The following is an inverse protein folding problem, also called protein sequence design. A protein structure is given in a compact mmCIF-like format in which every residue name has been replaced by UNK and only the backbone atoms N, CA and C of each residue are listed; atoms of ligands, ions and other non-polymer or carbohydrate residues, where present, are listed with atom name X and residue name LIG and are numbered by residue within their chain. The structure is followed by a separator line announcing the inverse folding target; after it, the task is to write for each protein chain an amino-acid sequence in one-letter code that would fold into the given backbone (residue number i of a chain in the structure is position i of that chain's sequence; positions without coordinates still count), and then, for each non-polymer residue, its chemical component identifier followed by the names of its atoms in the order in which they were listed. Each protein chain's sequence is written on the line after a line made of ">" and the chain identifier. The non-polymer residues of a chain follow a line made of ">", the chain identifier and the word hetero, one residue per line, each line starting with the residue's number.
data_IF_584259534326
#
_entry.id   IF_584259534326
#
_cell.length_a   1.000
_cell.length_b   1.000
_cell.length_c   1.000
_cell.angle_alpha   90.00
_cell.angle_beta   90.00
_cell.angle_gamma   90.00
#
_symmetry.space_group_name_H-M   'P 1'
#
loop_
_entity.id
_entity.type
_entity.pdbx_description
1 polymer ?
#
# COMPACT_ATOMS: atom_id res chain seq x y z
N UNK A 1 -34.43 -14.91 -32.13
CA UNK A 1 -33.18 -14.07 -32.30
C UNK A 1 -32.76 -14.08 -30.36
N UNK A 2 -32.20 -14.90 -30.37
CA UNK A 2 -31.89 -15.29 -29.02
C UNK A 2 -31.07 -14.17 -27.93
N UNK A 3 -31.59 -13.82 -26.95
CA UNK A 3 -30.40 -13.00 -26.42
C UNK A 3 -29.35 -13.65 -25.18
N UNK A 4 -28.09 -13.82 -25.48
CA UNK A 4 -27.11 -14.45 -24.84
C UNK A 4 -26.69 -13.10 -23.35
N UNK A 5 -26.92 -13.28 -22.46
CA UNK A 5 -26.65 -12.69 -21.00
C UNK A 5 -25.39 -13.56 -20.89
N UNK A 6 -24.29 -13.04 -20.76
CA UNK A 6 -23.20 -13.46 -20.45
C UNK A 6 -23.24 -13.18 -19.20
N UNK A 7 -22.80 -14.48 -18.49
CA UNK A 7 -22.87 -14.74 -17.00
C UNK A 7 -21.16 -14.66 -16.75
N UNK A 8 -20.75 -13.54 -16.14
CA UNK A 8 -19.03 -14.37 -15.46
C UNK A 8 -18.99 -14.94 -14.80
N UNK A 9 -18.20 -16.28 -14.69
CA UNK A 9 -17.83 -17.12 -14.02
C UNK A 9 -16.68 -16.56 -12.77
N UNK A 10 -17.54 -16.98 -11.60
CA UNK A 10 -16.18 -16.68 -10.41
C UNK A 10 -15.08 -17.87 -10.61
N UNK A 11 -13.90 -17.92 -10.10
CA UNK A 11 -12.72 -18.83 -9.81
C UNK A 11 -13.52 -19.66 -8.66
N UNK A 12 -13.77 -21.09 -8.60
CA UNK A 12 -14.19 -21.84 -7.02
C UNK A 12 -12.60 -22.34 -7.22
N UNK A 13 -11.95 -22.34 -5.52
CA UNK A 13 -11.01 -23.09 -4.80
C UNK A 13 -11.30 -23.89 -4.36
N UNK A 14 -10.94 -25.00 -4.54
CA UNK A 14 -11.85 -26.59 -2.82
C UNK A 14 -10.81 -25.59 -1.63
N UNK A 15 -11.48 -26.41 -0.52
CA UNK A 15 -11.52 -25.96 0.93
C UNK A 15 -11.15 -27.74 1.55
N UNK A 16 -10.25 -27.93 1.90
CA UNK A 16 -9.81 -29.18 2.39
C UNK A 16 -8.54 -28.25 3.14
N UNK A 17 -8.12 -27.91 4.39
CA UNK A 17 -7.92 -28.78 6.07
C UNK A 17 -8.13 -28.97 6.78
N UNK A 18 -8.77 -29.48 7.72
CA UNK A 18 -8.92 -29.16 9.53
C UNK A 18 -8.71 -30.06 9.97
N UNK A 19 -7.92 -30.07 11.00
CA UNK A 19 -7.24 -30.75 12.27
C UNK A 19 -6.11 -31.22 12.16
N UNK A 20 -4.97 -31.38 13.30
CA UNK A 20 -5.30 -31.66 14.35
C UNK A 20 -4.59 -30.50 15.28
N UNK A 21 -5.31 -30.60 16.48
CA UNK A 21 -4.59 -30.18 18.01
C UNK A 21 -3.03 -30.71 18.61
N UNK A 22 -2.49 -29.73 19.34
CA UNK A 22 -1.89 -30.39 20.61
C UNK A 22 -0.87 -29.08 20.87
N UNK A 23 -1.62 -28.60 22.46
CA UNK A 23 -1.42 -28.04 23.63
C UNK A 23 0.01 -28.75 24.33
N UNK A 24 1.35 -27.47 24.48
CA UNK A 24 2.08 -28.16 25.77
C UNK A 24 2.79 -27.15 26.20
N UNK A 25 2.19 -26.65 27.78
CA UNK A 25 2.97 -25.96 28.69
C UNK A 25 4.19 -26.39 28.88
N UNK A 26 5.26 -25.80 28.83
CA UNK A 26 6.35 -26.55 30.26
C UNK A 26 6.95 -25.38 30.95
N UNK A 27 7.13 -25.23 31.91
CA UNK A 27 7.20 -24.26 33.51
C UNK A 27 8.51 -24.08 33.91
N UNK A 28 8.82 -23.17 34.17
CA UNK A 28 10.55 -22.85 35.16
C UNK A 28 10.95 -23.79 36.20
N UNK A 29 12.64 -23.34 36.59
CA UNK A 29 13.17 -23.97 37.33
C UNK A 29 14.02 -22.72 37.47
N UNK A 30 13.81 -22.17 38.71
CA UNK A 30 14.79 -21.34 39.66
C UNK A 30 16.05 -22.24 39.69
N UNK A 31 17.16 -21.24 40.27
CA UNK A 31 17.84 -20.24 41.45
C UNK A 31 18.95 -20.62 41.71
N UNK A 32 20.10 -19.35 41.88
CA UNK A 32 20.65 -19.19 43.09
C UNK A 32 21.49 -17.89 42.86
N UNK A 33 21.26 -17.05 44.24
CA UNK A 33 21.57 -15.82 44.57
C UNK A 33 22.76 -15.29 45.39
N UNK A 34 23.79 -14.81 44.99
CA UNK A 34 24.33 -14.19 46.11
C UNK A 34 26.25 -14.46 46.84
N UNK A 35 26.49 -13.42 47.36
CA UNK A 35 26.50 -11.85 47.49
C UNK A 35 27.71 -11.44 47.42
N UNK A 36 27.56 -10.13 47.39
CA UNK A 36 28.83 -8.87 47.59
C UNK A 36 29.15 -8.91 48.98
N UNK A 37 30.25 -8.50 49.17
CA UNK A 37 30.64 -7.17 49.71
C UNK A 37 31.32 -5.67 49.65
N UNK A 38 31.75 -5.11 50.25
CA UNK A 38 31.74 -3.44 49.64
C UNK A 38 32.76 -2.82 50.51
N UNK A 39 33.49 -1.90 49.91
CA UNK A 39 34.19 -0.40 50.53
C UNK A 39 35.55 -0.83 51.00
N UNK A 40 36.55 -0.23 50.82
CA UNK A 40 37.65 0.84 51.51
C UNK A 40 39.28 1.28 50.49
N UNK A 41 39.53 2.05 51.63
CA UNK A 41 40.59 3.31 50.93
C UNK A 41 41.89 2.55 50.40
N UNK A 42 42.44 2.87 49.85
CA UNK A 42 44.11 3.69 49.67
C UNK A 42 45.47 3.13 50.51
N UNK A 43 46.44 2.55 49.64
CA UNK A 43 47.58 3.61 49.58
C UNK A 43 48.86 3.01 49.32
N UNK A 44 49.71 3.15 48.66
CA UNK A 44 50.97 2.98 47.69
C UNK A 44 51.98 2.21 48.38
N UNK A 45 52.74 1.73 47.67
CA UNK A 45 54.06 1.28 47.08
C UNK A 45 54.86 -0.14 47.52
N UNK A 46 55.32 0.08 46.08
CA UNK A 46 56.97 -0.58 45.37
C UNK A 46 56.72 -2.27 46.43
N UNK A 47 57.41 -2.82 45.10
CA UNK A 47 58.34 -3.63 44.47
C UNK A 47 58.49 -4.08 43.28
N UNK A 48 60.08 -4.05 42.58
CA UNK A 48 59.78 -3.84 41.14
C UNK A 48 60.25 -5.57 40.79
N UNK A 49 59.58 -6.36 39.53
CA UNK A 49 60.33 -7.00 38.65
C UNK A 49 60.23 -7.20 37.42
N UNK A 50 61.15 -7.53 36.38
CA UNK A 50 61.30 -6.75 34.85
C UNK A 50 60.20 -7.71 34.26
N UNK A 51 59.81 -6.89 33.02
CA UNK A 51 60.08 -7.38 31.74
C UNK A 51 59.65 -8.80 31.36
N UNK A 52 58.33 -9.37 30.65
CA UNK A 52 58.36 -9.50 28.78
C UNK A 52 57.23 -8.76 28.32
N UNK A 53 57.31 -8.05 27.31
CA UNK A 53 56.57 -7.65 26.45
C UNK A 53 56.32 -8.52 25.55
N UNK A 54 54.80 -9.12 25.94
CA UNK A 54 54.43 -10.21 24.52
C UNK A 54 54.09 -9.13 23.93
N UNK A 55 53.73 -9.17 22.35
CA UNK A 55 53.41 -8.16 21.33
C UNK A 55 51.55 -7.93 21.12
N UNK A 56 51.50 -6.96 22.03
CA UNK A 56 50.23 -6.81 21.61
C UNK A 56 49.49 -6.30 20.42
N UNK A 57 50.10 -5.98 19.60
CA UNK A 57 50.80 -5.54 17.94
C UNK A 57 50.08 -6.94 17.09
N UNK A 58 50.34 -7.88 17.48
CA UNK A 58 50.06 -9.39 17.05
C UNK A 58 48.65 -9.42 17.27
N UNK A 59 47.53 -9.17 17.87
CA UNK A 59 45.96 -9.40 18.13
C UNK A 59 45.27 -8.37 17.88
N UNK A 60 45.85 -6.77 17.68
CA UNK A 60 45.48 -5.85 17.23
C UNK A 60 45.59 -5.86 15.79
N UNK A 61 46.31 -6.04 15.28
CA UNK A 61 46.43 -6.49 13.67
C UNK A 61 45.85 -7.28 12.76
N UNK A 62 45.63 -9.18 14.06
CA UNK A 62 44.30 -9.78 13.37
C UNK A 62 43.40 -9.09 13.65
N UNK A 63 42.78 -8.54 14.77
CA UNK A 63 41.09 -8.24 15.69
C UNK A 63 41.28 -6.83 14.03
N UNK A 64 42.26 -5.96 13.47
CA UNK A 64 42.09 -5.12 12.71
C UNK A 64 41.75 -5.96 11.08
N UNK A 65 42.54 -7.16 10.52
CA UNK A 65 42.55 -7.85 9.44
C UNK A 65 40.66 -8.21 9.81
N UNK A 66 40.07 -9.02 10.96
CA UNK A 66 39.00 -9.21 10.82
C UNK A 66 38.00 -8.17 10.91
N UNK A 67 38.04 -6.82 11.92
CA UNK A 67 37.38 -5.83 11.40
C UNK A 67 37.76 -5.16 9.86
N UNK A 68 38.71 -5.17 9.02
CA UNK A 68 38.63 -4.64 7.46
C UNK A 68 38.51 -5.55 6.68
N UNK A 69 37.91 -7.53 7.19
CA UNK A 69 36.92 -7.84 6.31
C UNK A 69 35.58 -7.69 6.69
N UNK A 70 34.94 -7.36 7.65
CA UNK A 70 33.81 -6.65 8.05
C UNK A 70 33.13 -5.62 7.17
N UNK A 71 34.22 -4.99 6.92
CA UNK A 71 33.78 -3.98 5.49
C UNK A 71 34.46 -4.09 4.02
N UNK A 72 34.17 -5.64 3.83
CA UNK A 72 33.89 -5.91 2.33
C UNK A 72 32.50 -5.32 1.98
N UNK A 73 32.61 -4.22 1.01
CA UNK A 73 32.24 -3.45 0.00
C UNK A 73 31.61 -4.18 -0.64
N UNK A 74 30.09 -4.90 -0.20
CA UNK A 74 29.32 -5.49 -0.81
C UNK A 74 28.95 -5.43 -2.49
N UNK A 75 29.38 -5.94 -3.68
CA UNK A 75 29.81 -5.57 -5.11
C UNK A 75 28.51 -5.13 -5.10
N UNK A 76 27.93 -4.01 -5.70
CA UNK A 76 27.01 -3.14 -6.00
C UNK A 76 26.26 -4.28 -7.11
N UNK A 77 24.75 -4.42 -6.88
CA UNK A 77 24.00 -5.12 -6.97
C UNK A 77 23.58 -4.15 -9.01
N UNK A 78 23.30 -5.27 -9.97
CA UNK A 78 22.69 -5.16 -11.18
C UNK A 78 21.01 -5.18 -11.19
N UNK A 79 20.55 -4.09 -10.99
CA UNK A 79 19.11 -4.08 -10.92
C UNK A 79 18.70 -3.59 -12.13
N UNK A 80 17.49 -4.66 -13.03
CA UNK A 80 16.71 -4.14 -13.95
C UNK A 80 15.47 -3.87 -13.94
N UNK A 81 14.96 -2.60 -13.89
CA UNK A 81 13.89 -2.26 -13.51
C UNK A 81 12.85 -2.44 -14.82
N UNK A 82 12.05 -2.99 -14.97
CA UNK A 82 10.89 -3.41 -15.93
C UNK A 82 9.47 -1.99 -15.77
N UNK A 83 8.91 -1.49 -16.58
CA UNK A 83 8.22 0.03 -16.39
C UNK A 83 8.84 1.06 -15.41
N UNK A 84 9.31 1.86 -16.77
CA UNK A 84 10.35 3.06 -16.52
C UNK A 84 9.20 4.58 -15.98
N UNK A 85 8.33 3.91 -15.83
CA UNK A 85 7.31 5.48 -15.34
C UNK A 85 7.50 5.85 -14.27
N UNK A 86 6.51 6.96 -13.79
CA UNK A 86 7.10 7.95 -12.84
C UNK A 86 7.49 7.48 -11.32
N UNK A 87 6.72 6.79 -11.57
CA UNK A 87 7.43 5.55 -9.40
C UNK A 87 8.85 4.66 -9.90
N UNK A 88 8.83 3.74 -11.24
CA UNK A 88 10.08 3.18 -11.66
C UNK A 88 11.17 4.30 -11.29
N UNK A 89 11.17 5.46 -12.19
CA UNK A 89 12.50 6.72 -11.94
C UNK A 89 12.76 6.83 -10.78
N UNK A 90 11.60 7.34 -9.93
CA UNK A 90 11.75 7.33 -7.92
C UNK A 90 12.31 6.45 -7.08
N UNK A 91 12.08 5.41 -7.78
CA UNK A 91 12.99 4.04 -6.98
C UNK A 91 14.24 4.01 -7.38
N UNK A 92 14.43 4.17 -9.16
CA UNK A 92 16.17 4.24 -9.68
C UNK A 92 16.96 5.38 -9.35
N UNK A 93 16.37 6.67 -8.42
CA UNK A 93 16.97 7.63 -8.09
C UNK A 93 17.52 6.83 -6.62
N UNK A 94 16.72 6.31 -5.75
CA UNK A 94 17.25 5.64 -4.67
C UNK A 94 18.53 4.83 -4.68
N UNK A 95 18.05 4.06 -5.51
CA UNK A 95 19.35 2.75 -6.17
C UNK A 95 20.67 2.98 -6.77
N UNK A 96 20.18 4.43 -7.18
CA UNK A 96 21.35 4.71 -8.20
C UNK A 96 22.30 5.86 -6.88
N UNK A 97 21.61 6.70 -6.00
CA UNK A 97 22.62 7.37 -4.96
C UNK A 97 23.05 6.12 -3.83
N UNK A 98 22.62 5.04 -3.85
CA UNK A 98 23.60 4.00 -3.06
C UNK A 98 24.33 3.46 -3.68
N UNK A 99 24.75 3.77 -5.44
CA UNK A 99 25.79 3.20 -6.25
C UNK A 99 25.57 2.17 -6.95
N UNK A 100 24.28 1.30 -6.73
CA UNK A 100 23.73 0.39 -7.48
C UNK A 100 23.24 0.36 -9.01
N UNK A 101 24.06 -0.72 -10.10
CA UNK A 101 23.74 -0.60 -11.68
C UNK A 101 22.30 -0.27 -12.07
N UNK A 102 21.43 0.71 -12.56
CA UNK A 102 20.34 0.60 -12.80
C UNK A 102 20.12 0.04 -14.44
N UNK A 103 19.94 -0.92 -14.54
CA UNK A 103 19.44 -0.83 -16.18
C UNK A 103 17.77 -1.28 -16.31
N UNK A 104 17.50 -0.45 -16.90
CA UNK A 104 15.94 0.08 -17.40
C UNK A 104 15.58 -0.26 -18.86
N UNK A 105 14.04 -0.84 -18.80
CA UNK A 105 13.30 -1.09 -20.20
C UNK A 105 11.64 -0.54 -19.77
N UNK A 106 11.06 -0.27 -21.07
CA UNK A 106 9.67 0.38 -20.79
C UNK A 106 9.11 0.33 -22.02
N UNK A 107 7.96 0.24 -22.06
CA UNK A 107 6.96 0.74 -23.60
C UNK A 107 7.30 1.92 -24.18
N UNK A 108 7.57 3.05 -23.12
CA UNK A 108 8.13 4.45 -23.96
C UNK A 108 9.38 4.28 -23.76
N UNK A 109 10.18 5.38 -24.51
CA UNK A 109 11.67 5.31 -24.68
C UNK A 109 12.38 6.35 -23.44
N UNK A 110 12.81 6.28 -22.91
CA UNK A 110 13.54 6.82 -21.58
C UNK A 110 15.19 6.84 -21.83
N UNK A 111 15.62 6.87 -23.05
CA UNK A 111 16.98 6.48 -23.20
C UNK A 111 17.22 8.06 -23.24
N UNK A 112 17.07 9.43 -23.08
CA UNK A 112 17.66 10.09 -22.53
C UNK A 112 17.55 10.93 -20.98
N UNK A 113 16.63 10.58 -20.34
CA UNK A 113 16.31 10.27 -18.92
C UNK A 113 17.46 10.15 -18.58
N UNK A 114 17.38 8.14 -18.85
CA UNK A 114 18.65 7.37 -18.03
C UNK A 114 19.94 7.80 -18.55
N UNK A 115 20.26 8.32 -19.79
CA UNK A 115 21.98 9.17 -20.02
C UNK A 115 22.12 9.72 -18.84
N UNK A 116 20.76 11.15 -19.28
CA UNK A 116 21.28 12.03 -17.93
C UNK A 116 22.08 11.98 -16.71
N UNK A 117 20.94 10.51 -15.74
CA UNK A 117 21.23 10.44 -14.79
C UNK A 117 21.88 9.20 -14.33
N UNK A 118 22.88 8.71 -15.69
CA UNK A 118 23.72 7.50 -15.65
C UNK A 118 23.50 6.07 -15.07
N UNK A 119 22.34 5.82 -15.85
CA UNK A 119 21.42 4.60 -15.97
C UNK A 119 21.66 4.20 -17.42
N UNK A 120 21.64 2.78 -17.79
CA UNK A 120 20.96 2.37 -19.01
C UNK A 120 20.02 1.76 -19.44
N UNK A 121 19.45 1.95 -20.30
CA UNK A 121 18.28 2.38 -21.26
C UNK A 121 18.40 1.01 -22.43
N UNK A 122 17.09 0.21 -22.40
CA UNK A 122 16.94 -0.67 -23.26
C UNK A 122 15.91 -0.99 -23.51
N UNK A 123 15.74 -0.98 -25.04
CA UNK A 123 14.32 -0.58 -26.03
C UNK A 123 13.97 -1.80 -26.28
N UNK A 124 14.55 -2.94 -25.45
CA UNK A 124 13.58 -4.52 -25.83
C UNK A 124 14.48 -5.48 -24.53
N UNK A 125 13.66 -5.74 -24.11
CA UNK A 125 13.55 -6.98 -23.04
C UNK A 125 14.92 -8.07 -23.01
N UNK A 126 14.86 -8.61 -24.30
CA UNK A 126 16.16 -9.13 -24.51
C UNK A 126 17.49 -8.63 -24.64
N UNK A 127 17.79 -7.51 -24.68
CA UNK A 127 18.78 -6.69 -24.25
C UNK A 127 18.89 -6.45 -22.87
N UNK A 128 18.39 -6.43 -22.02
CA UNK A 128 18.70 -5.53 -20.78
C UNK A 128 18.27 -7.25 -20.04
N UNK A 129 17.96 -8.08 -20.54
CA UNK A 129 18.36 -9.85 -20.03
C UNK A 129 19.40 -10.03 -20.14
N UNK A 130 20.47 -9.64 -21.65
CA UNK A 130 21.76 -10.43 -21.45
C UNK A 130 22.55 -9.23 -21.00
N UNK A 131 22.23 -8.41 -20.44
CA UNK A 131 23.08 -7.83 -19.29
C UNK A 131 23.27 -8.14 -17.79
N UNK A 132 21.86 -9.64 -17.61
CA UNK A 132 22.38 -10.64 -16.60
C UNK A 132 21.77 -9.74 -15.16
N UNK A 133 20.64 -9.22 -15.07
CA UNK A 133 20.41 -8.49 -13.56
C UNK A 133 20.65 -9.60 -12.97
N UNK A 134 21.10 -8.97 -11.36
CA UNK A 134 20.94 -9.68 -10.49
C UNK A 134 19.24 -9.82 -9.43
N UNK A 135 18.57 -8.62 -10.17
CA UNK A 135 17.35 -8.17 -9.25
C UNK A 135 16.90 -8.04 -10.57
N UNK A 136 15.82 -8.39 -11.28
CA UNK A 136 14.81 -8.14 -12.01
C UNK A 136 13.54 -7.33 -10.96
N UNK A 137 13.54 -5.80 -11.15
CA UNK A 137 12.70 -4.86 -10.19
C UNK A 137 11.02 -5.05 -11.38
N UNK A 138 9.62 -5.25 -11.24
CA UNK A 138 8.52 -5.14 -12.04
C UNK A 138 8.00 -3.93 -11.60
N UNK A 139 8.49 -2.71 -12.01
CA UNK A 139 7.63 -1.50 -11.87
C UNK A 139 6.56 -0.69 -12.77
N UNK A 140 5.73 -1.84 -13.26
CA UNK A 140 4.32 -1.56 -14.20
C UNK A 140 3.39 -1.63 -13.56
N UNK A 141 2.33 -1.09 -14.56
CA UNK A 141 0.82 -1.03 -13.14
C UNK A 141 0.40 -2.32 -13.47
N UNK A 142 -0.52 -2.58 -12.57
CA UNK A 142 -1.01 -3.99 -12.00
C UNK A 142 -1.71 -4.40 -13.05
N UNK A 143 -2.52 -3.78 -14.12
CA UNK A 143 -3.29 -3.98 -15.24
C UNK A 143 -2.11 -4.71 -16.27
N UNK A 144 -1.10 -4.30 -16.20
CA UNK A 144 -0.08 -4.81 -17.44
C UNK A 144 0.77 -5.68 -16.96
N UNK A 145 1.05 -6.10 -15.79
CA UNK A 145 1.98 -6.40 -15.10
C UNK A 145 2.31 -8.21 -15.79
N UNK A 146 1.21 -9.02 -15.60
CA UNK A 146 0.83 -10.10 -16.64
C UNK A 146 1.43 -10.30 -17.86
N UNK A 147 1.04 -9.55 -18.40
CA UNK A 147 1.78 -9.33 -20.07
C UNK A 147 3.08 -9.24 -19.99
N UNK A 148 3.40 -8.72 -19.02
CA UNK A 148 4.80 -8.07 -19.03
C UNK A 148 5.40 -9.49 -18.73
N UNK A 149 5.42 -10.13 -17.67
CA UNK A 149 6.08 -11.12 -17.00
C UNK A 149 6.28 -11.87 -17.99
N UNK A 150 4.98 -12.53 -18.71
CA UNK A 150 4.71 -13.73 -19.65
C UNK A 150 6.10 -13.63 -20.65
N UNK A 151 6.55 -12.17 -21.32
CA UNK A 151 7.18 -11.72 -22.10
C UNK A 151 8.21 -11.73 -21.74
N UNK A 152 8.59 -11.82 -20.93
CA UNK A 152 10.27 -11.90 -20.25
C UNK A 152 11.19 -13.43 -20.52
N UNK A 153 12.12 -13.29 -21.56
CA UNK A 153 12.95 -14.32 -21.66
C UNK A 153 13.37 -14.73 -20.29
N UNK A 154 13.14 -15.05 -19.87
CA UNK A 154 13.35 -15.56 -18.92
C UNK A 154 14.72 -16.78 -18.92
N UNK A 155 15.33 -17.56 -19.93
CA UNK A 155 15.74 -18.95 -20.09
C UNK A 155 17.17 -18.05 -20.51
N UNK A 156 17.28 -16.93 -20.19
CA UNK A 156 18.18 -15.73 -20.95
C UNK A 156 18.86 -15.55 -19.59
N UNK A 157 18.65 -15.24 -18.42
CA UNK A 157 18.83 -14.79 -16.83
C UNK A 157 19.65 -16.12 -16.30
N UNK A 158 20.26 -15.79 -15.48
CA UNK A 158 20.80 -16.80 -14.25
C UNK A 158 19.65 -17.27 -13.41
N UNK A 159 19.99 -18.31 -13.06
CA UNK A 159 19.28 -18.99 -11.84
C UNK A 159 18.95 -18.64 -10.89
N UNK A 160 19.63 -17.75 -10.37
CA UNK A 160 19.66 -17.41 -8.98
C UNK A 160 19.16 -15.74 -9.02
N UNK A 161 18.81 -14.90 -10.29
CA UNK A 161 18.09 -14.10 -10.07
C UNK A 161 16.82 -13.90 -9.56
N UNK A 162 16.67 -12.42 -8.64
CA UNK A 162 15.79 -12.51 -7.87
C UNK A 162 14.59 -11.66 -8.70
N UNK A 163 13.42 -11.81 -8.59
CA UNK A 163 12.29 -11.49 -9.09
C UNK A 163 11.35 -10.64 -7.93
N UNK A 164 11.70 -8.96 -8.27
CA UNK A 164 10.80 -8.54 -7.34
C UNK A 164 9.81 -7.57 -8.12
N UNK A 165 8.60 -7.38 -7.12
CA UNK A 165 7.76 -6.33 -7.25
C UNK A 165 7.62 -5.14 -6.97
N UNK A 166 7.12 -3.92 -7.15
CA UNK A 166 6.46 -3.01 -6.09
C UNK A 166 4.92 -2.66 -6.72
N UNK A 167 3.90 -3.32 -7.03
CA UNK A 167 2.44 -3.29 -7.18
C UNK A 167 1.77 -2.77 -5.95
N UNK A 168 0.88 -2.04 -5.62
CA UNK A 168 0.38 -2.05 -4.54
C UNK A 168 -0.71 -3.14 -3.86
N UNK A 169 -0.75 -4.04 -4.93
CA UNK A 169 -1.38 -5.50 -4.53
C UNK A 169 -0.08 -6.55 -4.49
N UNK A 170 -0.65 -7.19 -3.53
CA UNK A 170 0.81 -8.80 -3.44
C UNK A 170 0.26 -10.18 -3.83
N UNK A 171 -0.82 -10.10 -3.03
CA UNK A 171 -1.21 -11.89 -3.46
C UNK A 171 -1.27 -11.76 -5.33
N UNK A 172 -1.92 -11.02 -5.77
CA UNK A 172 -1.52 -11.22 -7.78
C UNK A 172 -0.07 -11.64 -8.07
N UNK A 173 0.66 -10.19 -7.72
CA UNK A 173 2.20 -10.82 -8.00
C UNK A 173 3.15 -12.01 -8.08
N UNK A 174 2.61 -12.02 -6.50
CA UNK A 174 2.89 -13.60 -5.71
C UNK A 174 2.70 -14.81 -6.14
N UNK A 175 1.23 -14.98 -6.48
CA UNK A 175 0.44 -16.17 -7.42
C UNK A 175 1.41 -15.77 -8.94
N UNK A 176 1.43 -15.07 -9.41
CA UNK A 176 1.48 -15.01 -11.20
C UNK A 176 3.28 -15.79 -10.82
N UNK A 177 4.13 -14.81 -10.24
CA UNK A 177 5.58 -15.22 -10.22
C UNK A 177 5.48 -16.56 -9.73
N UNK A 178 5.03 -17.46 -8.68
CA UNK A 178 5.28 -18.86 -8.41
C UNK A 178 4.44 -19.71 -9.73
N UNK A 179 3.70 -18.99 -10.33
CA UNK A 179 3.28 -19.88 -11.83
C UNK A 179 3.97 -19.61 -12.91
N UNK A 180 4.61 -18.59 -13.19
CA UNK A 180 5.47 -18.44 -14.55
C UNK A 180 6.86 -18.99 -14.40
N UNK A 181 7.38 -18.49 -12.71
CA UNK A 181 9.07 -18.63 -13.11
C UNK A 181 9.24 -20.08 -12.14
N UNK A 182 10.29 -20.51 -12.81
CA UNK A 182 11.15 -21.79 -12.45
C UNK A 182 11.38 -21.75 -11.04
N UNK A 183 11.55 -22.82 -10.48
CA UNK A 183 12.47 -23.07 -9.19
C UNK A 183 12.91 -22.28 -8.68
N UNK A 184 14.49 -22.35 -9.38
CA UNK A 184 15.42 -21.84 -9.28
C UNK A 184 15.53 -20.11 -8.78
N UNK A 185 14.74 -19.05 -9.44
CA UNK A 185 14.88 -18.13 -9.30
C UNK A 185 13.65 -17.66 -8.30
N UNK A 186 15.04 -16.72 -7.58
CA UNK A 186 13.91 -15.71 -6.55
C UNK A 186 12.83 -15.17 -6.40
N UNK A 187 11.80 -15.17 -5.42
CA UNK A 187 10.88 -14.02 -5.38
C UNK A 187 10.85 -13.65 -3.98
N UNK A 188 10.81 -12.17 -4.49
CA UNK A 188 10.77 -10.97 -3.11
C UNK A 188 9.28 -10.22 -3.44
N UNK A 189 7.97 -10.46 -2.83
CA UNK A 189 7.41 -9.58 -3.07
C UNK A 189 6.96 -8.21 -2.19
N UNK A 190 7.56 -6.74 -2.82
CA UNK A 190 7.43 -6.09 -1.95
C UNK A 190 6.38 -4.53 -2.46
N UNK A 191 6.22 -4.00 -1.59
CA UNK A 191 5.68 -2.38 -1.51
C UNK A 191 6.01 -1.54 -0.98
N UNK A 192 6.63 -0.78 -1.30
CA UNK A 192 6.83 0.89 -0.86
C UNK A 192 6.00 1.74 -0.36
N UNK A 193 5.23 1.74 0.56
CA UNK A 193 4.30 2.66 1.22
C UNK A 193 4.06 3.18 1.14
N UNK A 194 4.63 4.11 -0.47
CA UNK A 194 5.27 5.63 -0.15
C UNK A 194 5.48 5.32 -2.10
N UNK A 195 4.95 6.49 -2.45
CA UNK A 195 5.52 6.92 -3.63
C UNK A 195 6.55 8.32 -4.15
N UNK A 196 6.02 9.24 -5.25
CA UNK A 196 7.26 10.31 -5.76
C UNK A 196 6.97 11.19 -4.91
N UNK A 197 5.24 11.26 -4.44
CA UNK A 197 4.70 12.66 -3.50
C UNK A 197 5.20 12.91 -2.48
N UNK A 198 4.88 11.05 -1.85
CA UNK A 198 5.11 11.23 -0.61
C UNK A 198 7.02 10.97 0.59
N UNK A 199 7.37 10.78 -0.80
CA UNK A 199 8.49 10.29 -0.33
C UNK A 199 9.68 11.30 -0.89
N UNK A 200 9.54 12.35 -1.49
CA UNK A 200 10.35 13.32 -2.33
C UNK A 200 11.33 13.70 -0.96
N UNK A 201 11.30 13.69 -0.27
CA UNK A 201 12.41 14.41 0.90
C UNK A 201 12.89 13.18 1.77
N UNK A 202 12.93 11.95 1.00
CA UNK A 202 13.94 10.75 1.35
C UNK A 202 12.77 9.76 1.75
N UNK A 203 13.32 8.74 2.35
CA UNK A 203 12.12 7.57 2.31
C UNK A 203 12.44 7.16 4.07
N UNK A 204 12.69 7.75 4.93
CA UNK A 204 12.91 7.35 6.05
C UNK A 204 12.32 7.87 6.82
N UNK A 205 11.43 6.61 8.34
CA UNK A 205 10.44 5.95 8.36
C UNK A 205 9.23 6.00 7.62
N UNK A 206 9.67 6.35 6.45
CA UNK A 206 8.36 5.05 5.45
C UNK A 206 8.46 3.62 5.76
N UNK A 207 7.33 3.20 5.51
CA UNK A 207 6.95 1.81 5.72
C UNK A 207 7.56 1.37 3.97
N UNK A 208 8.14 0.00 4.18
CA UNK A 208 8.56 -0.49 3.12
C UNK A 208 7.66 -1.85 3.57
N UNK A 209 7.07 -2.84 2.97
CA UNK A 209 6.46 -3.72 3.08
C UNK A 209 7.38 -5.06 2.27
N UNK A 210 7.03 -5.88 2.40
CA UNK A 210 7.79 -7.24 1.88
C UNK A 210 7.77 -8.38 2.42
N UNK A 211 7.62 -9.57 1.60
CA UNK A 211 7.52 -10.61 1.77
C UNK A 211 8.71 -12.16 1.26
N UNK A 212 9.62 -12.35 1.58
CA UNK A 212 10.66 -13.52 0.84
C UNK A 212 9.56 -14.91 0.31
N UNK A 213 9.00 -14.54 -0.69
CA UNK A 213 8.22 -15.63 -1.24
C UNK A 213 9.01 -16.98 -1.44
N UNK A 214 9.91 -17.10 -2.10
CA UNK A 214 10.69 -18.06 -2.10
C UNK A 214 12.19 -17.48 -2.79
N UNK A 215 13.04 -17.36 -1.56
CA UNK A 215 14.50 -17.14 -1.39
C UNK A 215 15.40 -18.61 -0.86
N UNK A 216 16.43 -18.93 -1.61
CA UNK A 216 17.19 -20.23 -0.55
C UNK A 216 17.59 -19.36 0.34
N UNK A 217 18.04 -20.48 1.56
CA UNK A 217 18.41 -19.85 2.71
C UNK A 217 20.07 -19.42 2.92
N UNK A 218 20.74 -19.93 1.72
CA UNK A 218 22.21 -19.48 1.88
C UNK A 218 22.80 -19.44 0.53
N UNK A 219 23.86 -18.83 0.53
CA UNK A 219 24.33 -18.64 -0.83
C UNK A 219 24.22 -17.57 -1.29
N UNK A 220 24.40 -17.05 -2.68
CA UNK A 220 24.50 -15.82 -3.88
C UNK A 220 23.12 -15.41 -3.74
N UNK A 221 22.00 -16.16 -4.20
CA UNK A 221 20.36 -15.63 -3.88
C UNK A 221 20.45 -15.17 -2.85
N UNK A 222 20.64 -15.89 -1.65
CA UNK A 222 20.23 -14.89 -0.31
C UNK A 222 20.92 -14.25 0.08
N UNK A 223 22.37 -13.65 -0.44
CA UNK A 223 23.29 -12.35 -0.28
C UNK A 223 22.79 -11.43 -1.36
N UNK A 224 21.94 -11.25 -2.05
CA UNK A 224 21.82 -10.90 -2.94
C UNK A 224 20.11 -9.91 -2.64
N UNK A 225 19.08 -10.76 -1.77
CA UNK A 225 18.10 -10.80 -1.33
C UNK A 225 18.30 -9.93 -0.11
N UNK A 226 19.24 -10.46 1.13
CA UNK A 226 19.36 -9.31 1.60
C UNK A 226 20.17 -8.34 1.32
N UNK A 227 21.03 -8.10 0.26
CA UNK A 227 21.27 -6.25 -0.45
C UNK A 227 20.46 -6.05 -1.00
N UNK A 228 19.54 -5.98 -1.92
CA UNK A 228 18.50 -5.82 -2.26
C UNK A 228 17.34 -5.00 -0.99
N UNK A 229 17.38 -5.79 -0.16
CA UNK A 229 16.10 -5.41 1.07
C UNK A 229 16.97 -4.34 1.65
N UNK A 230 18.64 -4.15 1.66
CA UNK A 230 18.73 -3.49 2.81
C UNK A 230 19.12 -2.09 2.25
N UNK A 231 18.97 -1.88 0.62
CA UNK A 231 18.56 -0.65 0.04
C UNK A 231 17.85 0.22 0.57
N UNK A 232 16.62 -0.33 0.94
CA UNK A 232 15.65 0.57 1.49
C UNK A 232 15.63 0.70 2.93
N UNK A 233 16.39 -0.33 3.62
CA UNK A 233 16.63 -0.23 5.27
C UNK A 233 17.75 1.01 5.60
N UNK A 234 18.98 1.01 4.47
CA UNK A 234 19.81 2.06 4.77
C UNK A 234 19.45 3.75 4.27
N UNK A 235 18.19 3.57 3.20
CA UNK A 235 17.28 5.04 3.39
C UNK A 235 16.27 4.88 4.46
N UNK A 236 16.58 4.45 5.45
CA UNK A 236 15.94 4.52 6.49
C UNK A 236 14.32 4.23 6.66
N UNK A 237 13.79 3.26 5.69
CA UNK A 237 12.74 2.79 5.73
C UNK A 237 12.39 1.90 6.70
N UNK A 238 11.28 2.13 7.27
CA UNK A 238 10.76 0.86 8.42
C UNK A 238 10.33 -0.43 7.63
N UNK A 239 11.14 -1.13 7.78
CA UNK A 239 11.00 -2.44 7.41
C UNK A 239 9.56 -3.35 7.72
N UNK A 240 8.81 -3.97 7.18
CA UNK A 240 7.72 -4.61 7.68
C UNK A 240 7.73 -5.91 6.95
N UNK A 241 8.41 -6.79 7.65
CA UNK A 241 7.61 -8.19 6.99
C UNK A 241 6.37 -9.00 7.18
N UNK A 242 5.81 -9.18 6.65
CA UNK A 242 4.70 -9.78 6.27
C UNK A 242 4.17 -10.58 4.64
N UNK A 243 3.10 -11.48 4.99
CA UNK A 243 2.49 -12.28 4.14
C UNK A 243 1.47 -11.28 3.31
N UNK A 244 2.23 -11.82 1.60
CA UNK A 244 0.93 -10.98 0.55
C UNK A 244 -0.29 -10.98 1.05
N UNK A 245 -1.01 -12.22 2.24
CA UNK A 245 -2.51 -12.38 1.84
C UNK A 245 -2.42 -11.28 2.95
N UNK A 246 -1.77 -10.96 4.50
CA UNK A 246 -2.31 -10.38 5.15
C UNK A 246 -2.10 -8.35 4.67
N UNK A 247 -1.05 -7.99 3.81
CA UNK A 247 -0.54 -7.36 3.18
C UNK A 247 -2.20 -6.66 2.53
N UNK A 248 -2.77 -7.75 1.80
CA UNK A 248 -4.13 -7.28 0.66
C UNK A 248 -5.03 -6.79 1.43
N UNK A 249 -5.11 -7.68 2.48
CA UNK A 249 -6.31 -7.60 3.57
C UNK A 249 -6.11 -5.94 4.86
N UNK A 250 -4.72 -6.14 4.87
CA UNK A 250 -4.32 -4.39 5.54
C UNK A 250 -4.67 -3.50 4.20
N UNK A 251 -4.29 -3.39 3.45
CA UNK A 251 -3.89 -2.68 2.50
C UNK A 251 -5.98 -2.13 2.01
N UNK A 252 -6.66 -2.97 1.72
CA UNK A 252 -7.74 -3.26 1.10
C UNK A 252 -8.67 -2.04 2.30
N UNK A 253 -8.70 -2.19 3.52
CA UNK A 253 -9.07 -1.38 4.65
C UNK A 253 -8.46 -0.20 4.71
N UNK A 254 -7.36 0.24 4.33
CA UNK A 254 -6.71 1.50 4.58
C UNK A 254 -6.48 2.02 3.19
N UNK A 255 -5.30 1.66 2.45
CA UNK A 255 -4.95 2.32 0.83
C UNK A 255 -6.17 2.57 -0.19
N UNK A 256 -6.81 1.12 -0.25
CA UNK A 256 -8.17 0.96 -1.22
C UNK A 256 -9.21 2.17 -0.54
N UNK A 257 -9.84 2.34 0.71
CA UNK A 257 -10.53 2.84 1.11
C UNK A 257 -10.22 5.06 0.71
N UNK A 258 -9.15 4.84 1.40
CA UNK A 258 -7.99 6.69 1.52
C UNK A 258 -8.20 6.81 -0.59
N UNK A 259 -7.44 6.11 -1.38
CA UNK A 259 -8.01 5.94 -3.30
C UNK A 259 -10.04 6.42 -2.82
N UNK A 260 -10.52 5.72 -2.37
CA UNK A 260 -11.91 5.71 -2.96
C UNK A 260 -12.68 6.73 -2.42
N UNK A 261 -11.99 7.33 -1.34
CA UNK A 261 -12.61 8.53 -0.83
C UNK A 261 -12.23 10.01 -0.98
N UNK A 262 -11.06 9.76 -1.63
CA UNK A 262 -10.02 10.76 -2.56
C UNK A 262 -10.34 10.89 -3.51
N UNK A 263 -10.92 9.91 -4.60
CA UNK A 263 -12.01 9.73 -5.74
C UNK A 263 -12.93 10.25 -5.55
N UNK A 264 -14.14 9.88 -4.48
CA UNK A 264 -14.90 10.38 -4.43
C UNK A 264 -14.99 12.05 -4.10
N UNK A 265 -14.32 12.85 -3.16
CA UNK A 265 -13.95 13.95 -3.22
C UNK A 265 -13.81 14.72 -4.08
N UNK A 266 -13.07 14.04 -5.30
CA UNK A 266 -12.90 15.05 -6.82
C UNK A 266 -14.07 15.00 -7.57
N UNK A 267 -14.98 13.50 -7.20
CA UNK A 267 -16.30 13.87 -8.11
C UNK A 267 -17.51 15.52 -7.55
N UNK A 268 -17.01 15.71 -6.00
CA UNK A 268 -17.62 16.93 -5.54
C UNK A 268 -16.86 18.16 -6.06
N UNK A 269 -16.42 17.99 -6.52
CA UNK A 269 -15.36 19.61 -7.37
C UNK A 269 -14.99 20.52 -5.96
N UNK A 270 -14.11 19.71 -4.80
CA UNK A 270 -13.95 20.78 -3.77
C UNK A 270 -12.96 21.53 -4.45
N UNK A 271 -13.17 23.12 -3.58
CA UNK A 271 -12.54 24.28 -3.55
C UNK A 271 -12.27 24.86 -2.61
N UNK A 272 -11.12 25.39 -2.42
CA UNK A 272 -10.68 25.89 -1.17
C UNK A 272 -11.15 27.19 -0.89
N UNK A 273 -11.90 28.06 0.29
CA UNK A 273 -12.32 28.76 0.27
C UNK A 273 -11.45 29.82 2.02
N UNK A 274 -11.64 30.73 1.96
CA UNK A 274 -11.63 32.08 3.11
C UNK A 274 -11.42 31.34 4.54
N UNK A 275 -12.25 30.54 4.74
CA UNK A 275 -13.19 29.65 6.09
C UNK A 275 -12.59 28.07 5.79
N UNK A 276 -11.22 27.82 5.45
CA UNK A 276 -10.85 26.46 5.83
C UNK A 276 -10.71 26.18 6.64
N UNK A 277 -11.45 24.83 7.31
CA UNK A 277 -11.14 24.39 8.18
C UNK A 277 -9.86 23.04 8.24
N UNK A 278 -8.61 22.88 9.78
CA UNK A 278 -7.35 21.91 9.38
C UNK A 278 -7.96 20.77 8.74
N UNK A 279 -8.72 20.37 9.08
CA UNK A 279 -9.74 18.63 8.97
C UNK A 279 -10.30 18.99 7.15
N UNK A 280 -10.69 20.16 6.44
CA UNK A 280 -10.83 20.77 5.07
C UNK A 280 -9.56 20.51 4.27
N UNK A 281 -9.07 21.04 4.93
CA UNK A 281 -7.82 21.36 4.18
C UNK A 281 -6.55 20.08 4.17
N UNK A 282 -6.55 19.00 5.15
CA UNK A 282 -6.60 17.18 4.72
C UNK A 282 -7.30 16.92 3.48
N UNK A 283 -8.56 17.21 3.25
CA UNK A 283 -9.43 16.55 2.25
C UNK A 283 -9.21 17.12 1.03
N UNK A 284 -8.53 18.17 1.32
CA UNK A 284 -8.34 18.66 -0.52
C UNK A 284 -6.69 18.11 -0.64
N UNK A 285 -5.94 18.10 0.24
CA UNK A 285 -4.29 17.40 0.28
C UNK A 285 -5.14 16.44 0.13
N UNK A 286 -5.33 15.12 0.51
CA UNK A 286 -5.96 13.97 -0.03
C UNK A 286 -6.55 13.68 -1.18
N UNK A 287 -7.35 15.08 -1.88
CA UNK A 287 -7.66 14.67 -3.04
C UNK A 287 -6.83 15.19 -4.06
N UNK A 288 -5.93 15.87 -3.68
CA UNK A 288 -4.65 16.29 -4.55
C UNK A 288 -3.92 15.35 -4.70
N UNK A 289 -3.63 14.36 -3.77
CA UNK A 289 -2.80 13.16 -4.00
C UNK A 289 -2.81 12.01 -4.34
N UNK A 290 -4.48 11.68 -4.64
CA UNK A 290 -5.27 10.00 -4.76
C UNK A 290 -5.53 10.65 -6.65
N UNK A 291 -5.73 11.67 -6.77
CA UNK A 291 -6.29 12.29 -7.97
C UNK A 291 -4.72 11.97 -9.25
N UNK A 292 -3.44 12.34 -8.34
CA UNK A 292 -2.14 12.12 -8.97
C UNK A 292 -2.27 11.06 -9.50
N UNK A 293 -2.48 9.81 -9.18
CA UNK A 293 -2.60 8.45 -9.44
C UNK A 293 -3.30 8.02 -10.34
N UNK A 294 -2.97 7.62 -11.45
CA UNK A 294 -3.58 6.89 -12.21
C UNK A 294 -4.96 6.52 -12.17
N UNK A 295 -5.88 6.56 -12.75
CA UNK A 295 -7.13 5.81 -12.30
C UNK A 295 -7.02 3.90 -13.06
N UNK A 296 -6.24 3.68 -13.50
CA UNK A 296 -5.70 2.10 -13.83
C UNK A 296 -5.16 1.84 -12.71
N UNK A 297 -4.33 2.56 -11.97
CA UNK A 297 -3.03 2.23 -10.64
C UNK A 297 -4.39 1.68 -9.54
N UNK A 298 -6.04 2.68 -9.24
CA UNK A 298 -7.07 2.65 -8.63
C UNK A 298 -7.72 1.67 -8.95
N UNK A 299 -8.25 1.14 -10.38
CA UNK A 299 -8.61 0.06 -10.78
C UNK A 299 -8.01 -1.42 -10.35
N UNK A 300 -6.78 -1.30 -10.14
CA UNK A 300 -5.91 -2.62 -10.01
C UNK A 300 -5.61 -2.87 -8.36
N UNK A 301 -6.12 -1.75 -8.15
CA UNK A 301 -6.57 -1.85 -6.57
C UNK A 301 -7.97 -3.04 -6.14
N UNK A 302 -8.81 -2.69 -6.66
CA UNK A 302 -10.06 -2.82 -6.63
C UNK A 302 -9.89 -4.31 -7.13
N UNK A 303 -10.22 -4.54 -8.83
CA UNK A 303 -9.67 -6.09 -9.32
C UNK A 303 -8.44 -7.05 -9.40
N UNK A 304 -7.34 -7.00 -8.58
CA UNK A 304 -6.58 -7.18 -7.69
C UNK A 304 -6.47 -8.13 -6.39
N UNK A 305 -7.45 -7.34 -5.54
CA UNK A 305 -7.16 -7.44 -4.09
C UNK A 305 -8.93 -8.22 -4.17
N UNK A 306 -9.00 -9.31 -3.41
CA UNK A 306 -9.89 -10.11 -3.30
C UNK A 306 -10.89 -9.11 -2.34
N UNK A 307 -10.63 -8.63 -1.16
CA UNK A 307 -11.10 -7.75 -0.28
C UNK A 307 -11.65 -6.41 -0.57
N UNK A 308 -11.31 -5.80 -1.58
CA UNK A 308 -11.54 -4.27 -1.82
C UNK A 308 -13.06 -4.14 -2.11
N UNK A 309 -13.98 -5.24 -2.14
CA UNK A 309 -15.40 -5.40 -2.87
C UNK A 309 -15.50 -5.47 -1.02
N UNK A 310 -15.67 -6.17 -0.38
CA UNK A 310 -16.07 -6.26 1.12
C UNK A 310 -16.39 -4.52 1.29
N UNK A 311 -14.75 -3.99 1.29
CA UNK A 311 -14.63 -2.43 1.93
C UNK A 311 -15.21 -1.64 1.13
N UNK A 312 -15.73 -1.79 0.09
CA UNK A 312 -16.28 -0.91 -0.84
C UNK A 312 -17.91 -0.78 0.05
N UNK A 313 -18.50 -2.47 -0.05
CA UNK A 313 -19.53 -2.01 0.56
C UNK A 313 -19.71 -1.69 1.84
N UNK A 314 -18.97 -2.02 2.98
CA UNK A 314 -18.53 -1.23 4.51
C UNK A 314 -18.83 0.25 4.20
N UNK A 315 -18.22 0.50 3.06
CA UNK A 315 -18.23 2.12 2.67
C UNK A 315 -19.54 2.68 2.54
N UNK A 316 -20.38 2.04 1.70
CA UNK A 316 -21.48 1.99 1.09
C UNK A 316 -22.59 2.25 2.55
N UNK A 317 -22.16 1.40 3.29
CA UNK A 317 -23.44 1.05 4.28
C UNK A 317 -22.87 2.00 5.42
N UNK A 318 -21.82 2.59 5.57
CA UNK A 318 -21.22 3.70 6.84
C UNK A 318 -21.93 5.09 6.27
N UNK A 319 -21.70 5.51 4.91
CA UNK A 319 -22.50 6.20 4.41
C UNK A 319 -23.91 6.47 4.72
N UNK A 320 -24.72 5.23 4.21
CA UNK A 320 -26.19 5.42 4.27
C UNK A 320 -26.47 5.22 6.17
N UNK A 321 -25.65 4.49 6.62
CA UNK A 321 -25.98 4.64 7.98
C UNK A 321 -25.76 6.58 9.05
N UNK A 322 -25.06 6.78 8.31
CA UNK A 322 -24.58 8.50 8.63
C UNK A 322 -26.25 9.13 8.38
N UNK A 323 -26.05 9.22 7.14
CA UNK A 323 -27.47 9.67 6.19
C UNK A 323 -29.03 9.64 6.89
N UNK A 324 -28.67 8.56 7.54
CA UNK A 324 -29.99 7.68 7.98
C UNK A 324 -30.34 8.72 9.30
N UNK A 325 -29.19 8.24 10.22
CA UNK A 325 -29.06 9.43 11.84
C UNK A 325 -29.09 11.04 11.64
N UNK A 326 -29.36 11.27 10.09
CA UNK A 326 -28.92 12.91 10.16
C UNK A 326 -30.42 13.23 9.67
N UNK A 327 -31.21 12.57 8.99
CA UNK A 327 -32.36 12.72 8.45
C UNK A 327 -33.77 12.16 9.90
N UNK A 328 -33.52 11.13 10.05
CA UNK A 328 -34.39 10.53 11.77
C UNK A 328 -34.82 11.94 12.41
N UNK A 329 -33.21 12.27 12.67
CA UNK A 329 -33.17 13.26 13.72
C UNK A 329 -34.39 14.41 13.16
N UNK A 330 -34.01 15.26 12.25
CA UNK A 330 -34.55 16.01 11.21
C UNK A 330 -36.16 16.12 11.28
N UNK A 331 -36.99 14.62 11.10
CA UNK A 331 -38.08 14.00 11.33
C UNK A 331 -38.65 14.64 12.74
N UNK A 332 -37.93 13.87 13.45
CA UNK A 332 -38.57 13.97 14.89
C UNK A 332 -38.14 15.07 15.44
N UNK A 333 -37.70 16.23 15.35
CA UNK A 333 -37.64 17.23 15.02
C UNK A 333 -38.82 18.06 14.73
N UNK A 334 -39.14 17.60 13.45
CA UNK A 334 -40.22 18.61 12.75
C UNK A 334 -41.84 17.94 12.74
N UNK A 335 -41.20 16.23 13.38
CA UNK A 335 -42.92 15.98 13.99
C UNK A 335 -42.77 16.92 15.50
N UNK A 336 -42.12 17.02 16.32
CA UNK A 336 -42.47 17.74 17.70
C UNK A 336 -42.95 18.87 16.79
N UNK A 337 -42.40 19.43 16.45
CA UNK A 337 -42.44 21.30 15.82
C UNK A 337 -44.10 21.31 15.19
N UNK A 338 -44.81 20.65 14.33
CA UNK A 338 -45.75 19.91 13.75
C UNK A 338 -46.52 19.97 15.15
N UNK A 339 -46.55 19.23 15.94
CA UNK A 339 -47.64 18.68 16.54
C UNK A 339 -47.71 19.56 18.10
N UNK A 340 -46.50 20.38 17.99
CA UNK A 340 -47.04 21.87 19.32
C UNK A 340 -46.73 22.46 18.74
N UNK A 341 -47.49 22.95 17.47
CA UNK A 341 -47.39 24.31 17.12
C UNK A 341 -48.94 24.29 16.37
N UNK A 342 -49.80 23.37 16.45
CA UNK A 342 -51.10 23.15 16.12
C UNK A 342 -51.89 23.05 17.56
N UNK A 343 -52.12 24.26 17.75
CA UNK A 343 -53.40 24.09 18.81
C UNK A 343 -54.60 23.17 18.79
N UNK A 344 -54.90 22.36 19.23
CA UNK A 344 -56.19 21.39 19.47
C UNK A 344 -57.27 22.45 19.44
N UNK A 345 -57.40 23.27 18.44
CA UNK A 345 -59.04 23.73 18.67
C UNK A 345 -60.55 22.78 18.39
N UNK A 346 -60.58 22.67 20.08
CA UNK A 346 -62.07 21.68 20.05
C UNK A 346 -62.13 20.58 21.00
N UNK A 347 -62.37 20.75 21.70
CA UNK A 347 -63.62 19.96 22.49
C UNK A 347 -64.13 19.02 21.69
N UNK A 348 -64.59 18.05 21.64
CA UNK A 348 -65.85 17.29 21.25
C UNK A 348 -65.48 15.67 21.83
N UNK A 349 -66.69 15.55 22.69
CA UNK A 349 -67.06 14.52 23.65
C UNK A 349 -66.75 13.36 23.09
N UNK A 350 -66.45 12.49 24.11
CA UNK A 350 -66.77 10.53 24.34
C UNK A 350 -67.98 10.55 24.14
N UNK A 351 -68.01 9.84 22.22
CA UNK A 351 -69.09 8.30 22.46
C UNK A 351 -68.53 7.50 21.53
N UNK A 352 -67.78 6.36 22.52
CA UNK A 352 -67.35 4.85 21.91
C UNK A 352 -68.33 4.76 20.44
N UNK A 353 -68.03 4.06 19.19
CA UNK A 353 -67.83 2.92 18.90
C UNK A 353 -67.20 2.54 18.17
N UNK A 354 -66.52 1.25 17.41
CA UNK A 354 -65.84 0.73 16.41
C UNK A 354 -65.02 0.87 15.45
N UNK A 355 -64.08 0.52 15.33
CA UNK A 355 -63.51 0.02 13.86
C UNK A 355 -63.21 0.91 12.07
N UNK A 356 -61.89 1.11 12.21
CA UNK A 356 -61.12 0.60 11.09
C UNK A 356 -60.10 0.89 10.88
N UNK A 357 -59.17 0.21 10.14
CA UNK A 357 -57.87 0.86 9.81
C UNK A 357 -57.73 2.15 8.76
N UNK A 358 -56.97 2.50 8.52
CA UNK A 358 -56.40 3.27 7.41
C UNK A 358 -54.95 3.94 8.15
N UNK A 359 -54.03 3.27 7.32
CA UNK A 359 -52.57 4.17 7.16
C UNK A 359 -52.15 4.60 5.92
N UNK A 360 -51.83 5.98 6.25
CA UNK A 360 -51.40 6.54 4.45
C UNK A 360 -50.71 5.79 3.79
N UNK A 361 -51.11 5.50 2.33
CA UNK A 361 -49.95 5.33 1.09
C UNK A 361 -49.11 5.87 1.46
N UNK A 362 -47.50 5.80 0.55
CA UNK A 362 -46.07 5.99 0.48
C UNK A 362 -46.10 6.66 -0.88
N UNK A 363 -47.29 6.88 -1.44
CA UNK A 363 -47.20 7.80 -2.46
C UNK A 363 -47.11 9.69 -2.10
N UNK A 364 -47.97 9.81 -1.00
CA UNK A 364 -47.98 11.01 -0.83
C UNK A 364 -46.49 11.94 -0.17
N UNK A 365 -45.63 11.20 0.05
CA UNK A 365 -44.10 11.38 0.67
C UNK A 365 -43.41 11.62 -0.82
N UNK A 366 -43.22 11.24 -1.44
CA UNK A 366 -42.93 11.27 -2.62
C UNK A 366 -42.62 12.61 -3.32
N UNK A 367 -44.12 13.25 -3.14
CA UNK A 367 -44.56 14.64 -3.65
C UNK A 367 -44.12 15.40 -3.28
N UNK A 368 -43.84 15.32 -1.77
CA UNK A 368 -43.29 16.26 -1.65
C UNK A 368 -42.18 16.90 -1.36
N UNK A 369 -41.34 15.71 -1.66
CA UNK A 369 -39.51 15.66 -2.31
C UNK A 369 -39.39 15.99 -3.35
N UNK A 370 -40.51 15.88 -4.03
CA UNK A 370 -40.18 16.22 -5.50
C UNK A 370 -40.42 17.50 -5.71
N UNK A 371 -41.30 18.24 -4.52
CA UNK A 371 -41.14 20.16 -4.99
C UNK A 371 -40.49 20.30 -4.73
N UNK A 372 -39.32 20.21 -3.75
CA UNK A 372 -38.25 20.84 -3.63
C UNK A 372 -37.02 20.62 -4.63
N UNK A 373 -37.54 19.63 -5.75
CA UNK A 373 -36.00 19.02 -6.83
C UNK A 373 -36.39 19.64 -7.67
N UNK A 374 -37.80 20.76 -8.02
CA UNK A 374 -37.95 21.19 -9.13
C UNK A 374 -37.71 22.57 -9.04
N UNK A 375 -37.30 23.74 -8.15
CA UNK A 375 -36.77 24.62 -8.68
C UNK A 375 -34.85 24.96 -8.94
N UNK A 376 -34.54 24.12 -9.52
CA UNK A 376 -33.12 24.50 -10.15
C UNK A 376 -33.06 23.68 -11.43
N UNK A 377 -33.83 24.41 -12.48
CA UNK A 377 -33.60 24.19 -13.99
C UNK A 377 -34.95 25.30 -14.87
N UNK A 378 -34.11 26.33 -14.27
CA UNK A 378 -34.43 27.59 -15.82
C UNK A 378 -33.59 28.61 -15.73
N UNK A 379 -32.43 28.61 -16.25
CA UNK A 379 -32.11 30.32 -17.02
C UNK A 379 -30.66 29.78 -17.83
N UNK A 380 -31.42 29.20 -19.08
CA UNK A 380 -30.64 29.73 -20.72
C UNK A 380 -31.75 29.89 -21.08
N UNK A 381 -31.11 30.70 -22.26
CA UNK A 381 -31.93 31.67 -23.37
C UNK A 381 -32.91 32.87 -23.09
N UNK A 382 -32.48 33.83 -24.00
CA UNK A 382 -33.13 34.87 -25.08
C UNK A 382 -32.30 36.15 -24.68
N UNK A 383 -31.88 37.00 -25.37
CA UNK A 383 -31.96 36.93 -26.97
C UNK A 383 -30.49 37.57 -27.34
N UNK A 384 -30.41 36.94 -28.66
CA UNK A 384 -29.56 37.76 -29.97
C UNK A 384 -29.92 39.67 -30.23
N UNK A 385 -28.92 40.28 -30.01
CA UNK A 385 -28.97 41.76 -31.08
C UNK A 385 -27.93 42.18 -31.67
N UNK A 386 -27.45 41.64 -33.15
CA UNK A 386 -26.44 42.64 -33.34
C UNK A 386 -27.43 44.26 -33.78
N UNK A 387 -26.79 45.12 -34.12
CA UNK A 387 -27.12 45.54 -35.14
C UNK A 387 -25.56 46.48 -36.14
N UNK A 388 -24.87 46.52 -37.35
CA UNK A 388 -24.06 47.01 -38.12
C UNK A 388 -22.17 47.36 -37.75
#
# INVERSE_FOLDING_TARGET
>A
MASSSLRFAQPTFPNSILKTKTNTFFVSKSVFLTPVPNKGKASNAHAITKLACVNKTTEIAACNQIIGDVNSKLTPLRIGIIGFGNFGQFIAEGLRRQGHFVLATSRSDYSEYCKQNGMQFFRNMDALCKEQPDVILVCSSILSTENIIRSIPINKLKPDTIFADVLSVKQFPRNLFLEILPPGFGIVCTHPMFGPESGKNGWNGLPFVFEKVRVTDTGAQAEKCTQFLDIFEQEGCRMVEMTCEEHDRHAAGSQFITHTIGRILSHLNLESTPINTKGYETLLQLTENTVSDSFDLYYGLFMYNVNATEQMDNLDRAFETVKQKLYSRLHDILRKQIVERVPMQGELRTKSTNSLSYLPDGESIKKLASLSMSEIKLSEAVTVSSPR
#
